data_IF_723983406121
#
_entry.id   IF_723983406121
#
_cell.length_a   1.000
_cell.length_b   1.000
_cell.length_c   1.000
_cell.angle_alpha   90.00
_cell.angle_beta   90.00
_cell.angle_gamma   90.00
#
_symmetry.space_group_name_H-M   'P 1'
#
loop_
_entity.id
_entity.type
_entity.pdbx_description
1 polymer ?
#
# COMPACT_ATOMS: atom_id res chain seq x y z
N UNK A 1 1.58 -17.95 15.98
CA UNK A 1 1.63 -16.19 16.96
C UNK A 1 0.97 -14.99 16.42
N UNK A 2 0.98 -14.08 17.20
CA UNK A 2 0.50 -12.77 16.55
C UNK A 2 1.21 -12.05 16.02
N UNK A 3 0.75 -11.32 15.05
CA UNK A 3 1.54 -10.60 14.26
C UNK A 3 2.78 -9.91 14.32
N UNK A 4 3.79 -9.34 14.52
CA UNK A 4 4.80 -8.25 15.54
C UNK A 4 4.04 -6.93 14.44
N UNK A 5 4.21 -5.74 16.00
CA UNK A 5 4.39 -4.75 15.63
C UNK A 5 5.13 -4.47 14.24
N UNK A 6 6.30 -4.88 14.47
CA UNK A 6 7.60 -4.92 13.64
C UNK A 6 7.49 -5.04 12.05
N UNK A 7 6.79 -6.27 12.15
CA UNK A 7 6.45 -6.91 10.75
C UNK A 7 5.63 -5.47 10.12
N UNK A 8 4.01 -5.06 10.83
CA UNK A 8 3.66 -4.35 10.00
C UNK A 8 4.43 -2.92 9.97
N UNK A 9 4.85 -2.12 10.74
CA UNK A 9 5.32 -1.13 10.47
C UNK A 9 6.18 -1.38 9.15
N UNK A 10 7.44 -1.90 9.13
CA UNK A 10 8.25 -2.67 8.17
C UNK A 10 7.70 -2.51 6.73
N UNK A 11 6.49 -3.40 6.87
CA UNK A 11 5.57 -3.54 5.73
C UNK A 11 5.17 -1.98 5.14
N UNK A 12 4.03 -1.24 6.34
CA UNK A 12 3.72 -0.45 5.67
C UNK A 12 5.10 1.07 5.00
N UNK A 13 6.18 0.77 5.86
CA UNK A 13 7.16 1.79 5.47
C UNK A 13 8.01 1.10 4.04
N UNK A 14 7.48 0.00 4.03
CA UNK A 14 8.02 -0.58 2.10
C UNK A 14 6.94 -0.16 0.90
N UNK A 15 5.78 -0.31 1.71
CA UNK A 15 4.90 -0.25 0.51
C UNK A 15 4.73 1.09 0.26
N UNK A 16 4.96 1.90 1.57
CA UNK A 16 5.10 3.60 0.84
C UNK A 16 6.00 4.29 -0.16
N UNK A 17 7.07 3.44 -0.91
CA UNK A 17 7.89 3.51 -1.90
C UNK A 17 7.22 2.83 -3.04
N UNK A 18 6.82 3.12 -3.91
CA UNK A 18 5.89 3.41 -5.40
C UNK A 18 6.95 1.85 -5.92
N UNK A 19 8.27 1.71 -5.77
CA UNK A 19 8.62 0.45 -6.40
C UNK A 19 7.95 -1.03 -5.62
N UNK A 20 8.45 -0.81 -4.31
CA UNK A 20 7.94 -2.04 -3.36
C UNK A 20 6.10 -2.15 -3.53
N UNK A 21 5.34 -0.92 -3.64
CA UNK A 21 4.09 -1.22 -4.20
C UNK A 21 3.86 -2.05 -5.29
N UNK A 22 4.25 -1.68 -6.36
CA UNK A 22 4.68 -1.81 -8.11
C UNK A 22 5.01 -4.12 -7.42
N UNK A 23 5.97 -4.04 -7.03
CA UNK A 23 6.44 -5.57 -6.52
C UNK A 23 5.35 -6.55 -5.94
N UNK A 24 4.65 -5.30 -4.90
CA UNK A 24 3.63 -5.98 -4.38
C UNK A 24 2.42 -6.69 -5.33
N UNK A 25 2.13 -5.35 -6.50
CA UNK A 25 1.01 -5.70 -7.33
C UNK A 25 1.96 -7.24 -8.13
N UNK A 26 3.29 -7.13 -8.39
CA UNK A 26 3.21 -8.29 -9.14
C UNK A 26 2.85 -9.71 -8.65
N UNK A 27 2.98 -9.88 -7.39
CA UNK A 27 2.00 -10.73 -6.62
C UNK A 27 0.61 -11.31 -6.60
N UNK A 28 0.05 -10.55 -7.28
CA UNK A 28 -1.49 -10.32 -7.78
C UNK A 28 -1.68 -9.83 -9.20
N UNK A 29 -1.61 -10.37 -10.26
CA UNK A 29 -1.76 -10.08 -12.04
C UNK A 29 -2.57 -9.52 -12.02
N UNK A 30 -3.91 -9.84 -11.70
CA UNK A 30 -4.71 -8.67 -12.28
C UNK A 30 -5.49 -7.34 -11.44
N UNK A 31 -4.45 -7.29 -10.54
CA UNK A 31 -3.92 -5.65 -10.23
C UNK A 31 -2.67 -5.21 -10.91
N UNK A 32 -1.98 -5.77 -11.07
CA UNK A 32 -0.78 -5.14 -11.76
C UNK A 32 -0.70 -4.73 -13.64
N UNK A 33 -2.00 -5.76 -13.77
CA UNK A 33 -2.29 -5.53 -15.39
C UNK A 33 -3.31 -4.46 -15.85
N UNK A 34 -3.95 -3.71 -14.35
CA UNK A 34 -4.50 -2.60 -14.27
C UNK A 34 -3.39 -1.08 -14.58
N UNK A 35 -2.53 -1.44 -14.03
CA UNK A 35 -1.54 0.02 -14.17
C UNK A 35 -1.37 0.07 -15.75
N UNK A 36 -1.21 1.19 -16.04
CA UNK A 36 -1.64 1.88 -17.24
C UNK A 36 -0.44 2.14 -18.03
N UNK A 37 0.75 1.91 -17.16
CA UNK A 37 2.10 1.41 -18.06
C UNK A 37 3.30 0.74 -17.82
N UNK A 38 3.35 -0.18 -18.50
CA UNK A 38 4.43 -1.11 -17.62
C UNK A 38 5.82 -0.25 -17.93
N UNK A 39 5.55 0.58 -19.03
CA UNK A 39 6.89 0.82 -19.14
C UNK A 39 7.63 1.98 -18.80
N UNK A 40 6.67 2.41 -17.87
CA UNK A 40 6.98 3.87 -16.67
C UNK A 40 6.14 3.39 -15.70
N UNK A 41 6.17 2.34 -14.82
CA UNK A 41 5.44 2.29 -14.08
C UNK A 41 5.31 2.68 -12.74
N UNK A 42 6.69 3.12 -12.65
CA UNK A 42 6.80 4.44 -11.43
C UNK A 42 6.12 6.06 -11.33
N UNK A 43 5.78 6.19 -13.09
CA UNK A 43 5.14 6.96 -13.53
C UNK A 43 3.89 6.94 -13.34
N UNK A 44 3.35 6.04 -13.36
CA UNK A 44 1.91 5.34 -13.38
C UNK A 44 1.18 4.87 -12.40
N UNK A 45 1.95 4.61 -11.04
CA UNK A 45 1.58 4.48 -9.74
C UNK A 45 2.34 5.46 -8.73
N UNK A 46 0.78 6.07 -8.28
CA UNK A 46 1.45 6.56 -6.57
C UNK A 46 1.06 6.11 -5.68
N UNK A 47 2.18 5.74 -4.93
CA UNK A 47 1.68 4.90 -3.85
C UNK A 47 1.42 6.05 -2.36
N UNK A 48 0.03 6.37 -1.74
CA UNK A 48 -0.33 7.26 -0.46
C UNK A 48 -0.35 6.47 0.73
N UNK A 49 0.66 6.42 1.87
CA UNK A 49 0.60 6.08 2.75
C UNK A 49 -0.55 6.63 3.94
N UNK A 50 -1.21 5.84 4.54
CA UNK A 50 -2.52 6.27 5.59
C UNK A 50 -3.26 7.05 4.77
N UNK A 51 -3.69 6.72 4.26
CA UNK A 51 -4.24 8.23 2.71
C UNK A 51 -5.47 9.08 3.63
N UNK A 52 -5.59 10.02 2.83
CA UNK A 52 -6.69 10.79 3.48
C UNK A 52 -7.46 11.28 2.15
N UNK A 53 -8.75 11.75 2.52
CA UNK A 53 -9.81 11.76 1.16
C UNK A 53 -10.33 13.23 2.26
N UNK A 54 -10.92 14.18 0.96
CA UNK A 54 -12.19 15.11 1.17
C UNK A 54 -13.25 14.88 0.97
N UNK A 55 -14.27 14.35 1.79
CA UNK A 55 -15.46 14.03 1.58
C UNK A 55 -16.24 15.44 1.14
N UNK A 56 -16.51 15.34 -0.20
CA UNK A 56 -18.11 16.42 -0.67
C UNK A 56 -19.33 16.40 -0.43
N UNK A 57 -19.25 16.96 0.98
CA UNK A 57 -20.83 16.67 1.36
C UNK A 57 -21.88 17.80 0.76
N UNK A 58 -22.82 17.32 0.27
CA UNK A 58 -24.01 18.52 -0.25
C UNK A 58 -24.62 19.73 0.59
N UNK A 59 -23.85 21.31 0.26
CA UNK A 59 -23.82 22.21 0.79
C UNK A 59 -22.85 22.53 1.65
N UNK A 60 -21.78 22.10 2.26
CA UNK A 60 -20.88 22.15 3.27
C UNK A 60 -19.07 22.09 3.44
N UNK A 61 -18.65 22.19 4.04
CA UNK A 61 -16.77 22.33 4.05
C UNK A 61 -16.52 21.01 3.63
N UNK A 62 -15.71 20.32 2.88
CA UNK A 62 -15.01 19.22 2.69
C UNK A 62 -14.80 18.61 4.28
N UNK A 63 -14.82 17.85 5.01
CA UNK A 63 -14.56 16.94 5.95
C UNK A 63 -13.05 16.26 5.43
N UNK A 64 -11.96 16.29 5.57
CA UNK A 64 -10.76 15.42 5.45
C UNK A 64 -11.12 14.13 6.46
N UNK A 65 -11.12 13.12 6.24
CA UNK A 65 -11.07 12.12 6.75
C UNK A 65 -9.99 10.82 6.54
N UNK A 66 -9.46 10.56 7.52
CA UNK A 66 -8.16 9.54 7.22
C UNK A 66 -8.93 7.76 6.74
N UNK A 67 -8.87 7.48 5.55
CA UNK A 67 -9.25 6.14 5.23
C UNK A 67 -8.87 5.01 5.84
N UNK A 68 -9.74 3.98 6.45
CA UNK A 68 -9.02 2.71 7.49
C UNK A 68 -8.40 1.44 6.51
N UNK A 69 -7.99 2.42 5.65
CA UNK A 69 -6.74 1.19 4.97
C UNK A 69 -5.05 1.95 5.38
N UNK A 70 -4.36 1.34 4.77
CA UNK A 70 -2.64 1.43 5.23
C UNK A 70 -2.15 1.96 3.74
N UNK A 71 -2.21 1.63 2.80
CA UNK A 71 -1.75 2.35 1.35
C UNK A 71 -2.69 2.55 0.51
N UNK A 72 -3.04 3.63 0.04
CA UNK A 72 -3.68 3.82 -1.25
C UNK A 72 -2.57 3.69 -2.40
N UNK A 73 -2.96 2.95 -3.53
CA UNK A 73 -2.61 2.61 -4.80
C UNK A 73 -3.03 3.44 -5.91
N UNK A 74 -3.02 4.56 -6.29
CA UNK A 74 -3.75 5.49 -7.37
C UNK A 74 -2.94 4.98 -8.88
N UNK A 75 -3.89 4.44 -9.42
CA UNK A 75 -3.41 4.48 -11.09
C UNK A 75 -3.20 6.04 -11.85
N UNK A 76 -2.06 6.16 -12.89
CA UNK A 76 -2.13 7.40 -13.42
C UNK A 76 -1.56 7.15 -14.75
N UNK A 77 -2.14 8.04 -15.62
CA UNK A 77 -1.37 8.05 -16.97
C UNK A 77 -0.15 8.88 -16.78
N UNK A 78 1.06 8.05 -17.56
CA UNK A 78 2.20 9.14 -17.29
C UNK A 78 2.60 10.30 -18.30
N UNK A 79 2.18 10.01 -19.37
CA UNK A 79 1.72 10.78 -20.63
C UNK A 79 0.98 12.40 -20.13
N UNK A 80 -0.12 11.95 -19.34
CA UNK A 80 -1.60 13.05 -19.11
C UNK A 80 -1.47 13.74 -17.99
N UNK A 81 -0.14 12.89 -16.89
CA UNK A 81 0.01 13.09 -15.23
C UNK A 81 -1.79 13.07 -14.48
N UNK A 82 -2.42 12.86 -14.88
CA UNK A 82 -4.04 12.61 -14.89
C UNK A 82 -3.87 10.90 -13.89
N UNK A 83 -4.98 11.27 -12.85
CA UNK A 83 -5.17 9.62 -12.50
C UNK A 83 -6.31 9.09 -13.56
N UNK A 84 -6.14 7.31 -13.28
CA UNK A 84 -6.90 6.94 -14.39
C UNK A 84 -8.08 6.16 -12.80
N UNK A 85 -8.79 5.33 -13.16
CA UNK A 85 -10.18 4.69 -13.06
C UNK A 85 -9.77 3.72 -11.61
N UNK A 86 -8.76 2.91 -11.77
CA UNK A 86 -8.54 1.97 -10.76
C UNK A 86 -7.73 2.60 -9.79
N UNK A 87 -8.53 1.88 -8.41
CA UNK A 87 -7.44 2.45 -7.12
C UNK A 87 -7.47 1.23 -6.22
N UNK A 88 -6.39 0.76 -6.08
CA UNK A 88 -5.84 -0.15 -5.04
C UNK A 88 -5.51 -0.06 -3.88
N UNK A 89 -6.82 -0.34 -2.61
CA UNK A 89 -6.62 0.08 -1.37
C UNK A 89 -6.08 -1.05 -0.55
N UNK A 90 -4.55 -0.94 0.21
CA UNK A 90 -4.06 -2.30 0.54
C UNK A 90 -4.49 -1.80 2.11
N UNK A 91 -4.48 -3.35 2.80
CA UNK A 91 -4.82 -3.64 4.38
C UNK A 91 -3.70 -4.33 4.48
N UNK A 92 -2.99 -3.80 5.47
CA UNK A 92 -1.88 -5.10 6.15
C UNK A 92 -2.93 -5.38 7.00
N UNK A 93 -2.23 -6.53 7.40
CA UNK A 93 -2.37 -7.45 8.81
C UNK A 93 -1.75 -6.56 10.11
N UNK A 94 -2.82 -6.16 10.98
CA UNK A 94 -2.00 -5.63 12.14
C UNK A 94 -1.94 -6.15 12.91
N UNK A 95 -1.14 -6.61 14.15
CA UNK A 95 -1.01 -7.01 15.97
C UNK A 95 -2.32 -7.24 16.47
N UNK A 96 -2.61 -8.19 16.68
CA UNK A 96 -3.98 -8.76 17.30
C UNK A 96 -5.20 -8.43 16.62
N UNK A 97 -5.17 -8.17 15.18
CA UNK A 97 -6.25 -8.33 14.54
C UNK A 97 -6.93 -9.37 14.04
N UNK A 98 -8.39 -9.53 14.11
CA UNK A 98 -9.02 -10.58 13.09
C UNK A 98 -9.97 -10.56 12.24
N UNK A 99 -10.31 -11.23 11.26
CA UNK A 99 -11.19 -11.57 9.99
C UNK A 99 -11.92 -10.14 9.98
N UNK A 100 -12.74 -10.27 11.18
CA UNK A 100 -13.79 -9.29 11.24
C UNK A 100 -13.14 -7.66 11.55
N UNK A 101 -12.04 -7.65 11.79
CA UNK A 101 -11.48 -6.36 11.88
C UNK A 101 -10.76 -5.85 10.67
N UNK A 102 -10.13 -6.07 10.06
CA UNK A 102 -9.64 -6.58 8.51
C UNK A 102 -11.01 -6.15 7.96
N UNK A 103 -11.65 -6.92 7.55
CA UNK A 103 -12.74 -6.98 6.76
C UNK A 103 -13.85 -5.59 7.23
N UNK A 104 -13.87 -5.68 8.40
CA UNK A 104 -14.53 -4.15 8.91
C UNK A 104 -13.72 -2.79 8.56
N UNK A 105 -12.48 -3.08 8.25
CA UNK A 105 -11.16 -1.82 7.74
C UNK A 105 -12.25 -1.38 6.27
N UNK A 106 -12.09 -2.69 5.52
CA UNK A 106 -12.30 -2.58 4.18
C UNK A 106 -14.05 -2.01 3.77
N UNK A 107 -14.78 -2.62 4.81
CA UNK A 107 -16.25 -2.18 4.58
C UNK A 107 -15.95 -0.74 5.07
N UNK A 108 -16.00 -0.22 5.98
CA UNK A 108 -15.98 1.09 6.27
C UNK A 108 -15.28 2.28 5.56
N UNK A 109 -14.25 1.64 5.13
CA UNK A 109 -13.67 2.65 3.40
C UNK A 109 -14.61 2.38 2.12
N UNK A 110 -15.28 1.43 2.09
CA UNK A 110 -16.51 1.29 1.26
C UNK A 110 -17.32 2.90 1.58
N UNK A 111 -17.63 2.18 2.82
CA UNK A 111 -18.64 3.68 3.21
C UNK A 111 -18.49 5.07 3.06
N UNK A 112 -16.79 5.17 3.28
CA UNK A 112 -16.30 6.70 2.67
C UNK A 112 -16.04 6.55 1.54
N UNK A 113 -16.00 6.02 0.39
CA UNK A 113 -15.83 6.44 -1.09
C UNK A 113 -16.85 6.26 -2.05
N UNK A 114 -18.14 5.55 -1.05
CA UNK A 114 -19.67 5.50 -1.88
C UNK A 114 -19.73 7.24 -1.82
N UNK A 115 -19.32 8.29 -1.64
CA UNK A 115 -19.76 9.59 -1.55
C UNK A 115 -18.79 10.36 -2.71
N UNK A 116 -19.23 11.19 -3.18
CA UNK A 116 -18.10 12.04 -3.69
C UNK A 116 -16.74 12.25 -2.73
N UNK A 117 -15.18 12.02 -3.47
CA UNK A 117 -14.36 12.31 -2.49
C UNK A 117 -13.21 13.17 -3.47
N UNK A 118 -11.99 13.30 -3.13
CA UNK A 118 -11.04 14.05 -3.65
C UNK A 118 -9.95 13.63 -2.60
N UNK A 119 -8.51 12.74 -3.65
CA UNK A 119 -7.52 13.41 -2.82
C UNK A 119 -6.81 13.73 -1.74
N UNK A 120 -6.38 13.81 -0.89
CA UNK A 120 -5.67 14.75 -0.24
C UNK A 120 -3.99 14.26 -0.74
N UNK A 121 -3.36 14.58 -1.58
CA UNK A 121 -2.09 14.43 -2.61
C UNK A 121 -1.19 14.50 -2.06
N UNK A 122 -0.12 13.69 -1.86
CA UNK A 122 0.93 14.18 -1.45
C UNK A 122 1.96 15.85 -1.96
N UNK A 123 2.79 16.13 -1.56
CA UNK A 123 3.41 17.01 -1.84
C UNK A 123 3.62 17.24 -3.85
N UNK A 124 4.36 16.05 -3.69
CA UNK A 124 4.85 15.86 -4.88
C UNK A 124 3.86 15.77 -6.05
N UNK A 125 2.74 15.52 -5.79
CA UNK A 125 1.59 15.24 -6.98
C UNK A 125 0.35 15.92 -6.88
N UNK A 126 0.60 16.81 -6.03
CA UNK A 126 -0.21 18.00 -5.90
C UNK A 126 -1.15 18.77 -6.96
N UNK A 127 -0.59 18.39 -8.27
CA UNK A 127 -0.22 18.80 -9.93
C UNK A 127 -1.61 17.53 -10.57
N UNK A 128 -1.48 16.80 -9.87
CA UNK A 128 -2.83 16.00 -10.35
C UNK A 128 -4.00 15.84 -9.70
N UNK A 129 -4.83 16.02 -10.74
CA UNK A 129 -6.44 16.00 -10.45
C UNK A 129 -6.58 14.55 -9.79
N UNK A 130 -7.42 14.67 -8.93
CA UNK A 130 -7.29 13.08 -7.76
C UNK A 130 -8.78 13.29 -7.46
N UNK A 131 -10.27 12.82 -8.33
CA UNK A 131 -11.05 12.67 -8.21
C UNK A 131 -11.27 11.64 -7.58
N UNK A 132 -12.48 10.92 -6.91
CA UNK A 132 -12.78 9.40 -6.69
C UNK A 132 -12.83 8.98 -7.90
N UNK A 133 -13.24 7.98 -7.89
CA UNK A 133 -13.46 6.63 -8.37
C UNK A 133 -14.58 5.83 -8.31
N UNK A 134 -15.46 5.35 -9.35
CA UNK A 134 -16.25 4.31 -9.03
C UNK A 134 -15.88 2.97 -8.97
N UNK A 135 -14.52 3.01 -8.96
CA UNK A 135 -13.71 1.60 -9.19
C UNK A 135 -12.41 1.42 -8.05
N UNK A 136 -12.85 0.71 -7.01
CA UNK A 136 -12.24 0.60 -5.91
C UNK A 136 -11.98 -0.89 -5.36
N UNK A 137 -10.65 -1.48 -5.36
CA UNK A 137 -10.02 -2.76 -5.41
C UNK A 137 -9.65 -3.14 -3.81
N UNK A 138 -10.15 -3.81 -2.90
CA UNK A 138 -9.03 -4.34 -1.55
C UNK A 138 -7.91 -5.27 -2.23
N UNK A 139 -6.78 -4.86 -1.29
CA UNK A 139 -5.51 -6.32 -1.51
C UNK A 139 -5.64 -6.48 -0.08
N UNK A 140 -5.32 -7.42 0.89
CA UNK A 140 -4.96 -8.07 2.02
C UNK A 140 -4.09 -8.01 1.68
N UNK A 141 -2.63 -8.03 2.88
CA UNK A 141 -1.38 -8.02 3.15
C UNK A 141 -1.39 -9.16 4.52
N UNK A 142 -0.93 -10.14 4.41
CA UNK A 142 -0.88 -11.54 5.31
C UNK A 142 0.07 -11.74 5.08
N UNK A 143 0.68 -11.98 6.64
CA UNK A 143 2.30 -12.82 6.62
C UNK A 143 1.60 -14.05 6.97
N UNK A 144 3.81 -14.65 6.91
CA UNK A 144 2.82 -16.76 7.04
C UNK A 144 2.48 -16.93 8.62
N UNK A 145 2.22 -16.03 9.61
CA UNK A 145 1.92 -16.77 10.79
C UNK A 145 0.38 -16.11 10.73
N UNK A 146 -0.08 -15.39 10.11
CA UNK A 146 -1.56 -15.22 9.98
C UNK A 146 -2.62 -16.73 9.71
N UNK A 147 -3.18 -16.52 11.05
CA UNK A 147 -4.11 -17.43 11.17
C UNK A 147 -4.69 -17.87 9.75
N UNK A 148 -4.88 -19.60 9.57
CA UNK A 148 -5.30 -20.20 8.54
C UNK A 148 -7.39 -19.69 8.55
N UNK A 149 -7.81 -19.19 9.81
CA UNK A 149 -9.10 -18.42 10.17
C UNK A 149 -9.13 -17.24 9.35
N UNK A 150 -8.35 -16.95 9.49
CA UNK A 150 -8.32 -15.15 8.58
C UNK A 150 -7.96 -15.42 7.08
N UNK A 151 -7.21 -16.47 6.74
CA UNK A 151 -6.78 -17.04 5.37
C UNK A 151 -7.93 -17.13 4.15
N UNK A 152 -8.87 -18.39 5.52
CA UNK A 152 -9.85 -19.31 5.02
C UNK A 152 -11.06 -18.22 5.04
N UNK A 153 -11.43 -17.16 5.78
CA UNK A 153 -12.29 -16.10 5.68
C UNK A 153 -12.11 -15.24 4.65
N UNK A 154 -11.14 -14.70 4.00
CA UNK A 154 -10.42 -14.06 3.13
C UNK A 154 -11.01 -14.81 1.54
N UNK A 155 -10.79 -15.78 1.23
CA UNK A 155 -10.77 -16.85 0.51
C UNK A 155 -12.42 -17.17 0.12
N UNK A 156 -13.22 -17.28 1.23
CA UNK A 156 -14.79 -17.56 1.25
C UNK A 156 -15.44 -16.51 1.24
N UNK A 157 -14.74 -15.49 1.32
CA UNK A 157 -15.30 -14.06 1.20
C UNK A 157 -14.96 -13.43 -0.43
N UNK A 158 -14.24 -14.30 -1.44
CA UNK A 158 -13.42 -13.52 -2.69
C UNK A 158 -13.06 -12.71 -2.65
N UNK A 159 -12.04 -12.54 -1.19
CA UNK A 159 -11.17 -11.43 -1.20
C UNK A 159 -9.86 -11.24 -1.28
N UNK A 160 -9.01 -10.80 -2.47
CA UNK A 160 -7.84 -10.91 -3.15
C UNK A 160 -6.71 -10.68 -1.62
N UNK A 161 -6.17 -11.41 -1.49
CA UNK A 161 -4.87 -11.69 -0.29
C UNK A 161 -3.81 -11.95 -0.66
N UNK A 162 -2.37 -11.54 -0.65
CA UNK A 162 -0.79 -12.29 -1.13
C UNK A 162 -0.27 -12.29 0.21
N UNK A 163 0.22 -13.77 0.57
CA UNK A 163 0.95 -13.98 1.69
C UNK A 163 2.91 -13.51 1.44
N UNK A 164 3.18 -12.19 2.58
CA UNK A 164 4.73 -11.96 1.64
C UNK A 164 5.34 -12.53 2.97
N UNK A 165 6.31 -12.98 2.56
CA UNK A 165 7.58 -13.72 3.71
C UNK A 165 8.03 -12.36 4.36
N UNK A 166 8.23 -12.47 5.97
CA UNK A 166 9.06 -11.71 6.48
C UNK A 166 10.01 -10.61 6.40
N UNK A 167 9.97 -9.42 6.38
CA UNK A 167 11.23 -9.22 6.47
C UNK A 167 12.54 -9.05 6.97
N UNK A 168 12.38 -10.14 7.82
CA UNK A 168 14.29 -10.10 8.62
C UNK A 168 15.23 -10.60 7.56
N UNK A 169 14.62 -11.01 5.89
CA UNK A 169 15.47 -11.59 5.03
C UNK A 169 15.89 -10.53 4.15
N UNK A 170 15.84 -8.81 4.31
CA UNK A 170 15.37 -8.32 2.98
C UNK A 170 16.67 -7.04 3.73
N UNK A 171 17.36 -7.16 5.25
CA UNK A 171 18.19 -6.39 5.56
C UNK A 171 19.48 -6.54 5.92
N UNK A 172 20.17 -8.23 5.34
CA UNK A 172 21.24 -8.46 5.48
C UNK A 172 21.45 -8.77 3.79
N UNK A 173 22.44 -8.02 3.66
CA UNK A 173 23.50 -8.07 2.63
C UNK A 173 23.78 -6.62 1.93
N UNK A 174 24.66 -5.67 2.14
CA UNK A 174 25.02 -4.34 2.19
C UNK A 174 25.78 -3.55 2.60
N UNK A 175 26.02 -3.89 3.89
CA UNK A 175 27.00 -3.22 4.80
C UNK A 175 28.18 -4.32 5.23
N UNK A 176 28.63 -5.57 4.80
CA UNK A 176 30.04 -5.77 5.31
C UNK A 176 30.53 -6.46 4.13
N UNK A 177 31.52 -5.53 3.50
CA UNK A 177 32.27 -5.71 2.44
C UNK A 177 32.92 -4.49 1.68
N UNK A 178 33.77 -3.75 2.93
CA UNK A 178 34.52 -2.42 2.21
C UNK A 178 35.21 -1.81 3.92
N UNK A 179 35.88 -2.63 4.66
CA UNK A 179 36.89 -1.50 5.49
C UNK A 179 37.68 -2.63 6.30
N UNK A 180 38.58 -3.02 5.45
CA UNK A 180 39.94 -3.44 5.51
C UNK A 180 40.72 -4.04 4.39
N UNK A 181 41.68 -2.50 4.63
CA UNK A 181 42.43 -2.84 5.32
C UNK A 181 43.82 -1.52 4.45
N UNK A 182 43.98 -0.58 5.10
CA UNK A 182 45.69 0.14 4.55
C UNK A 182 45.99 1.56 5.38
N UNK A 183 46.80 1.07 6.39
CA UNK A 183 48.23 1.07 6.71
C UNK A 183 48.64 1.55 7.73
N UNK A 184 48.55 1.16 9.19
CA UNK A 184 49.51 1.42 10.33
C UNK A 184 51.18 0.89 10.35
N UNK A 185 51.90 1.53 9.48
CA UNK A 185 53.42 1.48 9.82
C UNK A 185 53.38 2.24 10.17
N UNK A 186 54.22 2.62 11.57
CA UNK A 186 55.23 2.73 12.09
C UNK A 186 56.68 2.03 12.12
N UNK A 187 57.74 2.90 12.72
CA UNK A 187 59.20 2.53 12.49
C UNK A 187 59.78 3.55 11.15
N UNK A 188 60.69 4.42 11.51
CA UNK A 188 61.53 4.68 12.34
C UNK A 188 62.00 6.08 12.44
#
# INVERSE_FOLDING_TARGET
MPVQKSHYEACLAEYSNTVAAIALLKQHRPYLEMIPSLRRPDESVIAIPLPVVHLRREATIAEAIRLPCDVAILMCDPEWKIKTGPEILIFIHRPHEDFSDMLGRWRQTQVYLDKDYEWLMPARYKHILSEGTNTVYPLFVLFPETSERIKRGFAGAYLPFVVISTPELLFEESTIGNLSSDGLSAET
#
